data_IF_832475057330
#
_entry.id   IF_832475057330
#
_cell.length_a   1.000
_cell.length_b   1.000
_cell.length_c   1.000
_cell.angle_alpha   90.00
_cell.angle_beta   90.00
_cell.angle_gamma   90.00
#
_symmetry.space_group_name_H-M   'P 1'
#
loop_
_entity.id
_entity.type
_entity.pdbx_description
1 polymer ?
#
# COMPACT_ATOMS: atom_id res chain seq x y z
N UNK A 1 8.02 -4.11 -22.42
CA UNK A 1 8.77 -3.10 -21.76
C UNK A 1 8.31 -3.51 -20.21
N UNK A 2 9.67 -3.95 -19.15
CA UNK A 2 8.95 -4.01 -17.94
C UNK A 2 10.09 -2.58 -17.06
N UNK A 3 9.42 -2.10 -16.31
CA UNK A 3 10.02 -0.84 -15.64
C UNK A 3 9.18 -0.46 -14.37
N UNK A 4 9.76 0.74 -14.12
CA UNK A 4 9.09 1.52 -12.79
C UNK A 4 8.52 2.30 -13.99
N UNK A 5 8.35 3.50 -12.46
CA UNK A 5 7.73 5.00 -13.06
C UNK A 5 8.52 5.39 -13.97
N UNK A 6 9.85 5.09 -14.12
CA UNK A 6 10.52 5.68 -15.28
C UNK A 6 10.16 5.36 -17.01
N UNK A 7 9.23 4.17 -16.95
CA UNK A 7 8.65 3.95 -17.94
C UNK A 7 7.38 4.89 -18.79
N UNK A 8 6.91 5.93 -17.56
CA UNK A 8 5.96 6.85 -17.90
C UNK A 8 6.92 8.11 -18.70
N UNK A 9 7.70 8.51 -17.85
CA UNK A 9 8.42 9.72 -18.29
C UNK A 9 8.65 10.29 -19.97
N UNK A 10 8.29 11.49 -20.19
CA UNK A 10 8.28 12.21 -21.51
C UNK A 10 9.19 11.72 -22.53
N UNK A 11 10.69 11.09 -21.55
CA UNK A 11 11.66 10.96 -23.16
C UNK A 11 11.21 9.70 -23.48
N UNK A 12 10.24 8.59 -22.51
CA UNK A 12 10.16 7.30 -23.36
C UNK A 12 9.07 7.43 -24.67
N UNK A 13 9.07 7.12 -25.92
CA UNK A 13 8.04 6.60 -26.75
C UNK A 13 7.84 5.74 -27.08
N UNK A 14 6.88 5.06 -27.58
CA UNK A 14 6.00 3.74 -27.60
C UNK A 14 6.19 3.86 -28.95
N UNK A 15 6.51 2.84 -30.16
CA UNK A 15 5.66 2.35 -31.52
C UNK A 15 4.15 2.65 -32.19
N UNK A 16 4.25 1.75 -30.53
CA UNK A 16 2.67 1.48 -31.05
C UNK A 16 2.16 0.90 -29.39
N UNK A 17 1.24 1.46 -28.31
CA UNK A 17 1.20 1.13 -27.05
C UNK A 17 -0.39 0.42 -26.77
N UNK A 18 -0.75 -0.55 -27.47
CA UNK A 18 -1.42 -1.32 -26.85
C UNK A 18 -2.34 -1.89 -25.48
N UNK A 19 -1.58 -1.94 -24.97
CA UNK A 19 -1.86 -2.08 -23.29
C UNK A 19 -0.38 -2.06 -22.31
N UNK A 20 -1.25 -1.66 -21.10
CA UNK A 20 -0.40 -1.38 -19.90
C UNK A 20 -1.34 -1.97 -19.02
N UNK A 21 0.01 -2.81 -18.24
CA UNK A 21 -0.10 -3.37 -17.04
C UNK A 21 0.68 -2.57 -16.14
N UNK A 22 -0.35 -2.73 -14.86
CA UNK A 22 -0.33 -1.87 -13.88
C UNK A 22 0.02 -2.56 -12.89
N UNK A 23 0.85 -2.78 -11.76
CA UNK A 23 1.05 -3.33 -10.41
C UNK A 23 1.05 -2.35 -9.40
N UNK A 24 1.02 -2.80 -7.93
CA UNK A 24 0.24 -2.24 -6.86
C UNK A 24 0.08 -0.85 -7.09
N UNK A 25 -1.37 -0.91 -7.53
CA UNK A 25 -1.71 1.12 -8.01
C UNK A 25 -1.70 1.69 -7.02
N UNK A 26 -1.34 1.30 -5.77
CA UNK A 26 -1.13 2.67 -4.74
C UNK A 26 -0.45 3.96 -4.76
N UNK A 27 0.55 3.53 -5.73
CA UNK A 27 1.63 4.63 -6.11
C UNK A 27 1.00 5.28 -7.52
N UNK A 28 0.26 4.81 -8.04
CA UNK A 28 -0.32 5.03 -9.75
C UNK A 28 -1.71 5.88 -9.53
N UNK A 29 -1.02 7.76 -9.55
CA UNK A 29 -2.60 8.55 -9.27
C UNK A 29 -3.02 8.58 -11.13
N UNK A 30 -4.48 9.28 -10.84
CA UNK A 30 -5.05 9.71 -11.92
C UNK A 30 -4.43 9.98 -13.12
N UNK A 31 -2.95 11.11 -13.09
CA UNK A 31 -2.21 12.03 -13.65
C UNK A 31 -1.51 11.14 -14.66
N UNK A 32 -0.86 9.79 -13.84
CA UNK A 32 0.23 8.83 -14.34
C UNK A 32 -0.74 8.44 -15.85
N UNK A 33 -2.47 7.60 -15.50
CA UNK A 33 -2.97 7.22 -16.55
C UNK A 33 -3.31 7.77 -17.46
N UNK A 34 -4.06 9.67 -17.47
CA UNK A 34 -3.52 9.84 -17.88
C UNK A 34 -2.76 10.10 -19.21
N UNK A 35 -1.47 10.23 -18.52
CA UNK A 35 0.02 10.56 -19.22
C UNK A 35 -0.10 9.07 -20.25
N UNK A 36 -0.35 7.81 -19.63
CA UNK A 36 -0.20 6.38 -20.43
C UNK A 36 -1.41 6.83 -21.56
N UNK A 37 -2.74 6.83 -21.38
CA UNK A 37 -3.90 7.20 -22.40
C UNK A 37 -3.00 8.19 -23.55
N UNK A 38 -2.22 9.37 -23.37
CA UNK A 38 -2.24 10.19 -24.08
C UNK A 38 -0.90 9.84 -25.06
N UNK A 39 -0.06 8.95 -24.28
CA UNK A 39 1.00 8.34 -24.88
C UNK A 39 0.50 7.40 -26.24
N UNK A 40 -0.95 6.50 -25.96
CA UNK A 40 -1.32 5.98 -26.67
C UNK A 40 -1.56 6.43 -27.59
N UNK A 41 -2.68 7.72 -27.69
CA UNK A 41 -2.87 8.66 -28.46
C UNK A 41 -1.84 8.67 -29.75
N UNK A 42 -0.73 9.57 -28.70
CA UNK A 42 0.34 10.15 -29.79
C UNK A 42 0.86 9.77 -30.65
N UNK A 43 1.23 8.24 -30.54
CA UNK A 43 1.47 7.12 -31.23
C UNK A 43 0.83 6.74 -32.42
N UNK A 44 -0.81 7.40 -32.98
CA UNK A 44 -1.59 7.08 -33.73
C UNK A 44 -1.34 8.20 -34.50
N UNK A 45 -0.92 9.36 -34.09
CA UNK A 45 -0.53 10.51 -34.85
C UNK A 45 0.55 10.88 -36.24
N UNK A 46 1.36 9.64 -36.06
CA UNK A 46 2.66 9.47 -37.18
C UNK A 46 1.98 8.63 -38.40
N UNK A 47 1.79 9.31 -39.28
CA UNK A 47 1.66 9.77 -41.06
C UNK A 47 0.97 8.04 -41.65
N UNK A 48 0.75 7.16 -40.58
CA UNK A 48 -0.51 6.68 -41.51
C UNK A 48 -1.89 6.92 -40.93
N UNK A 49 -3.09 7.26 -41.85
CA UNK A 49 -4.23 7.59 -41.02
C UNK A 49 -5.06 6.55 -40.29
N UNK A 50 -4.67 6.11 -39.21
CA UNK A 50 -4.87 5.25 -38.46
C UNK A 50 -5.54 6.09 -37.41
N UNK A 51 -6.51 5.44 -36.86
CA UNK A 51 -7.55 6.15 -35.98
C UNK A 51 -6.35 6.06 -34.20
N UNK A 52 -6.59 7.26 -33.68
CA UNK A 52 -6.02 7.24 -32.24
C UNK A 52 -6.22 6.28 -31.43
N UNK A 53 -5.51 5.24 -31.14
CA UNK A 53 -6.25 4.15 -30.02
C UNK A 53 -5.70 4.11 -28.49
N UNK A 54 -6.80 3.94 -27.81
CA UNK A 54 -6.57 3.90 -26.41
C UNK A 54 -5.82 2.71 -26.10
N UNK A 55 -4.93 2.52 -25.33
CA UNK A 55 -4.56 1.83 -24.67
C UNK A 55 -5.19 0.60 -23.86
N UNK A 56 -5.65 -0.35 -23.96
CA UNK A 56 -5.72 -1.05 -23.07
C UNK A 56 -5.20 -0.95 -21.18
N UNK A 57 -6.11 -1.18 -20.29
CA UNK A 57 -4.53 -0.57 -18.60
C UNK A 57 -5.45 -1.80 -18.08
N UNK A 58 -4.74 -2.69 -17.57
CA UNK A 58 -5.34 -3.49 -16.32
C UNK A 58 -4.37 -3.44 -15.47
N UNK A 59 -5.47 -3.24 -14.35
CA UNK A 59 -4.39 -2.41 -13.15
C UNK A 59 -4.95 -3.79 -11.68
N UNK A 60 -3.95 -4.38 -11.07
CA UNK A 60 -3.70 -4.72 -10.24
C UNK A 60 -3.05 -4.35 -9.00
N UNK A 61 -3.90 -4.67 -7.74
CA UNK A 61 -3.73 -4.49 -6.31
C UNK A 61 -3.92 -5.49 -5.52
N UNK A 62 -3.08 -5.56 -4.09
CA UNK A 62 -2.92 -6.81 -3.64
C UNK A 62 -4.14 -6.97 -2.42
N UNK A 63 -4.33 -4.87 -2.29
CA UNK A 63 -5.37 -4.52 -1.33
C UNK A 63 -6.41 -4.40 -2.35
N UNK A 64 -7.90 -5.16 -2.14
CA UNK A 64 -9.06 -4.87 -2.92
C UNK A 64 -9.63 -3.61 -3.06
N UNK A 65 -9.56 -2.94 -3.61
CA UNK A 65 -10.65 -1.53 -3.68
C UNK A 65 -12.32 -2.12 -3.78
N UNK A 66 -13.20 -1.71 -2.83
CA UNK A 66 -14.56 -1.91 -2.57
C UNK A 66 -14.77 -1.49 -4.01
N UNK A 67 -15.63 -1.96 -5.07
CA UNK A 67 -16.83 -2.07 -5.99
C UNK A 67 -16.96 -0.74 -6.40
N UNK A 68 -18.10 0.01 -5.37
CA UNK A 68 -18.40 1.50 -5.63
C UNK A 68 -17.66 2.60 -4.94
N UNK A 69 -16.79 2.19 -4.98
CA UNK A 69 -15.53 3.02 -4.69
C UNK A 69 -14.67 3.20 -5.51
N UNK A 70 -14.28 1.68 -6.73
CA UNK A 70 -13.68 2.60 -7.48
C UNK A 70 -14.51 2.52 -8.63
N UNK A 71 -15.92 2.33 -8.73
CA UNK A 71 -17.24 3.32 -9.67
C UNK A 71 -16.56 4.98 -9.23
N UNK A 72 -16.98 4.88 -7.96
CA UNK A 72 -16.70 6.56 -7.63
C UNK A 72 -15.25 7.13 -8.02
N UNK A 73 -14.52 6.63 -7.98
CA UNK A 73 -13.35 7.27 -8.11
C UNK A 73 -12.69 7.07 -9.29
N UNK A 74 -12.72 5.95 -9.95
CA UNK A 74 -12.11 5.63 -11.46
C UNK A 74 -13.32 5.66 -12.57
N UNK A 75 -14.42 5.95 -12.34
CA UNK A 75 -15.41 5.46 -13.79
C UNK A 75 -15.69 3.88 -13.85
N UNK A 76 -15.58 3.99 -15.14
CA UNK A 76 -15.43 3.18 -15.74
C UNK A 76 -14.38 1.95 -16.17
N UNK A 77 -14.48 1.49 -14.62
CA UNK A 77 -13.30 0.61 -14.09
C UNK A 77 -13.93 -0.66 -14.02
N UNK A 78 -13.85 -1.87 -14.86
CA UNK A 78 -14.37 -3.13 -14.90
C UNK A 78 -13.38 -4.12 -13.88
N UNK A 79 -13.96 -3.94 -12.86
CA UNK A 79 -13.43 -4.77 -11.39
C UNK A 79 -13.54 -6.47 -11.42
N UNK A 80 -12.41 -7.08 -11.48
CA UNK A 80 -12.59 -8.38 -11.66
C UNK A 80 -11.80 -8.56 -10.37
N UNK A 81 -12.08 -9.96 -9.54
CA UNK A 81 -11.92 -9.95 -7.86
C UNK A 81 -11.19 -11.42 -8.12
N UNK A 82 -10.30 -11.99 -7.08
CA UNK A 82 -9.75 -12.88 -7.13
C UNK A 82 -9.79 -13.07 -5.43
N UNK A 83 -10.97 -13.93 -4.96
CA UNK A 83 -11.29 -14.60 -3.83
C UNK A 83 -10.34 -15.37 -3.12
N UNK A 84 -10.22 -16.43 -4.10
CA UNK A 84 -10.00 -17.53 -3.21
C UNK A 84 -8.38 -18.04 -3.30
N UNK A 85 -7.37 -18.30 -2.45
CA UNK A 85 -6.17 -18.67 -2.48
C UNK A 85 -5.79 -20.10 -3.19
N UNK A 86 -4.75 -19.55 -4.44
CA UNK A 86 -4.52 -20.80 -5.00
C UNK A 86 -4.00 -21.92 -3.53
N UNK A 87 -4.52 -23.25 -4.67
CA UNK A 87 -4.09 -24.80 -3.69
C UNK A 87 -2.74 -24.72 -3.10
N UNK A 88 -2.89 -25.29 -2.01
CA UNK A 88 -1.80 -25.90 -1.27
C UNK A 88 -1.26 -24.19 -0.24
N UNK A 89 -1.72 -23.25 0.07
CA UNK A 89 -1.54 -22.11 0.66
C UNK A 89 -2.17 -22.12 2.67
N UNK A 90 -1.47 -22.34 3.24
CA UNK A 90 -2.21 -22.02 4.94
C UNK A 90 -2.83 -20.59 5.24
N UNK A 91 -3.87 -20.86 6.00
CA UNK A 91 -4.25 -19.32 6.00
C UNK A 91 -3.45 -19.23 7.24
N UNK A 92 -3.19 -18.04 7.44
CA UNK A 92 -2.49 -16.95 8.34
C UNK A 92 -2.78 -16.77 9.25
N UNK A 93 -2.97 -17.63 10.45
CA UNK A 93 -3.08 -16.85 12.18
C UNK A 93 -2.81 -16.02 12.94
N UNK A 94 -3.60 -15.03 13.32
CA UNK A 94 -3.16 -13.68 13.34
C UNK A 94 -3.60 -13.49 14.38
N UNK A 95 -2.82 -12.96 15.52
CA UNK A 95 -2.74 -12.93 17.10
C UNK A 95 -2.41 -11.29 17.63
N UNK A 96 -2.83 -11.07 18.19
CA UNK A 96 -2.04 -9.52 18.90
C UNK A 96 -2.01 -9.59 20.30
N UNK A 97 -0.67 -8.82 20.75
CA UNK A 97 -0.11 -8.80 22.27
C UNK A 97 0.00 -7.17 22.16
N UNK A 98 -0.09 -7.28 23.93
CA UNK A 98 0.95 -5.90 24.38
C UNK A 98 2.24 -6.21 24.16
N UNK A 99 3.45 -5.29 24.23
CA UNK A 99 4.79 -5.22 24.15
C UNK A 99 5.30 -6.41 25.48
N UNK A 100 4.51 -6.27 26.66
CA UNK A 100 5.24 -6.52 28.08
C UNK A 100 4.74 -8.55 27.64
N UNK A 101 4.39 -9.03 26.00
CA UNK A 101 4.43 -10.09 25.83
C UNK A 101 5.95 -10.07 25.40
N UNK A 102 6.57 -9.45 24.36
CA UNK A 102 7.32 -9.32 23.69
C UNK A 102 8.73 -10.12 24.16
N UNK A 103 8.79 -10.70 25.10
CA UNK A 103 10.31 -11.51 25.54
C UNK A 103 9.52 -13.07 25.29
N UNK A 104 8.44 -13.13 25.51
CA UNK A 104 7.65 -14.62 24.76
C UNK A 104 7.80 -14.35 23.32
N UNK A 105 7.81 -13.59 22.22
CA UNK A 105 7.68 -13.64 20.94
C UNK A 105 9.03 -14.07 20.50
N UNK A 106 10.15 -13.37 21.41
CA UNK A 106 11.10 -13.34 21.17
C UNK A 106 11.49 -14.88 21.20
N UNK A 107 11.50 -15.66 22.35
CA UNK A 107 11.70 -16.94 22.79
C UNK A 107 10.86 -17.64 21.69
N UNK A 108 9.84 -17.76 21.00
CA UNK A 108 9.46 -18.51 19.88
C UNK A 108 10.11 -18.13 18.77
N UNK A 109 10.29 -17.12 17.94
CA UNK A 109 11.40 -16.86 17.17
C UNK A 109 12.62 -17.46 17.51
N UNK A 110 13.33 -18.32 18.56
CA UNK A 110 14.25 -18.70 18.70
C UNK A 110 14.11 -20.09 18.09
N UNK A 111 12.69 -20.54 18.72
CA UNK A 111 12.55 -22.06 18.78
C UNK A 111 12.31 -22.33 17.33
N UNK A 112 11.84 -21.40 16.36
CA UNK A 112 11.15 -21.69 14.89
C UNK A 112 12.72 -21.77 13.96
N UNK A 113 13.48 -20.56 14.31
CA UNK A 113 15.13 -20.79 13.94
C UNK A 113 15.66 -21.90 14.20
N UNK A 114 15.74 -22.26 14.99
CA UNK A 114 16.30 -23.60 15.62
C UNK A 114 15.77 -24.71 15.38
N UNK A 115 14.70 -24.81 14.53
CA UNK A 115 13.46 -25.40 13.70
C UNK A 115 13.80 -25.26 12.64
N UNK A 116 14.83 -23.99 11.90
CA UNK A 116 14.91 -24.36 10.09
C UNK A 116 13.80 -23.08 9.68
N UNK A 117 12.88 -22.37 10.38
CA UNK A 117 11.98 -21.91 9.58
C UNK A 117 12.57 -20.23 9.79
N UNK A 118 11.86 -19.72 8.82
CA UNK A 118 12.22 -18.62 8.24
C UNK A 118 11.09 -17.31 8.95
N UNK A 119 11.67 -16.06 9.59
CA UNK A 119 10.85 -15.37 10.49
C UNK A 119 11.02 -14.09 9.67
N UNK A 120 10.13 -13.21 9.57
CA UNK A 120 10.55 -11.90 9.17
C UNK A 120 9.69 -11.33 10.48
N UNK A 121 10.97 -10.18 10.81
CA UNK A 121 10.53 -8.86 11.79
C UNK A 121 10.53 -7.80 11.43
N UNK A 122 9.21 -6.96 11.75
CA UNK A 122 9.28 -5.52 11.31
C UNK A 122 8.56 -4.31 12.17
N UNK A 123 9.90 -2.98 12.08
CA UNK A 123 9.68 -2.28 12.69
C UNK A 123 9.38 -1.24 12.26
N UNK A 124 8.49 -0.06 12.61
CA UNK A 124 7.74 0.79 11.76
C UNK A 124 8.57 1.48 11.50
N UNK A 125 8.38 2.58 10.41
CA UNK A 125 8.89 3.94 10.18
C UNK A 125 7.87 4.62 10.35
N UNK A 126 8.35 5.86 11.44
CA UNK A 126 7.85 6.88 12.18
C UNK A 126 7.44 7.83 11.30
N UNK A 127 6.11 7.81 10.82
CA UNK A 127 5.75 8.40 9.39
C UNK A 127 5.43 9.84 10.53
N UNK A 128 5.14 11.03 9.76
CA UNK A 128 4.37 11.97 10.47
C UNK A 128 2.97 12.12 10.84
N UNK A 129 2.82 12.12 12.55
CA UNK A 129 1.22 11.77 12.87
C UNK A 129 0.91 13.31 12.72
N UNK A 130 0.05 13.68 11.63
CA UNK A 130 -0.93 14.92 11.89
C UNK A 130 -0.75 15.43 12.84
N UNK A 131 -0.53 16.51 13.45
CA UNK A 131 -0.65 17.33 14.99
C UNK A 131 -1.77 17.19 15.06
N UNK A 132 -2.63 16.31 15.93
CA UNK A 132 -3.86 16.86 16.98
C UNK A 132 -3.41 18.15 17.24
N UNK A 133 -4.06 19.33 16.67
CA UNK A 133 -4.33 20.54 17.72
C UNK A 133 -4.59 20.24 18.84
N UNK A 134 -3.47 21.01 20.10
CA UNK A 134 -3.65 21.37 21.53
C UNK A 134 -2.39 22.79 21.85
N UNK A 135 -3.34 23.81 21.70
CA UNK A 135 -2.11 24.92 22.00
C UNK A 135 -1.92 24.58 23.56
N UNK A 136 -0.30 25.02 23.93
CA UNK A 136 0.27 25.61 24.56
C UNK A 136 1.85 25.82 24.42
N UNK A 137 2.28 27.14 24.68
CA UNK A 137 3.37 27.76 24.70
C UNK A 137 4.75 26.40 24.60
N UNK A 138 5.38 27.18 23.60
CA UNK A 138 6.84 27.52 24.44
C UNK A 138 7.44 28.71 22.94
N UNK A 139 7.60 29.96 23.32
CA UNK A 139 8.15 30.97 22.07
C UNK A 139 9.95 30.82 22.37
N UNK A 140 10.12 31.27 21.37
CA UNK A 140 11.83 31.27 21.23
C UNK A 140 12.96 30.50 20.77
N UNK A 141 13.31 30.15 19.49
CA UNK A 141 14.80 30.43 19.25
C UNK A 141 14.73 30.75 18.00
N UNK A 142 14.98 31.32 16.99
CA UNK A 142 15.50 32.22 15.48
C UNK A 142 16.56 30.76 15.25
N UNK A 143 16.26 30.66 14.24
CA UNK A 143 17.86 30.58 13.36
C UNK A 143 17.15 29.82 11.80
N UNK A 144 17.51 30.29 10.63
CA UNK A 144 16.61 29.96 9.41
C UNK A 144 16.99 28.68 8.74
N UNK A 145 16.64 27.56 8.90
CA UNK A 145 16.32 26.72 7.91
C UNK A 145 15.80 26.07 8.15
N UNK A 146 15.13 25.67 6.66
CA UNK A 146 13.53 24.63 6.66
C UNK A 146 13.50 23.76 7.86
N UNK A 147 12.72 23.62 8.67
CA UNK A 147 12.67 22.90 9.86
C UNK A 147 12.09 21.74 9.33
N UNK A 148 11.44 21.25 8.26
CA UNK A 148 10.65 19.80 7.47
C UNK A 148 11.89 18.95 7.20
N UNK A 149 12.63 19.81 6.29
CA UNK A 149 14.14 18.82 6.47
C UNK A 149 14.72 18.09 7.42
N UNK A 150 15.01 19.34 8.52
CA UNK A 150 15.76 18.90 9.91
C UNK A 150 15.28 18.06 10.83
N UNK A 151 13.79 17.86 10.76
CA UNK A 151 12.91 16.72 11.62
C UNK A 151 12.78 15.56 10.86
N UNK A 152 12.57 15.67 9.40
CA UNK A 152 12.29 14.41 8.57
C UNK A 152 13.94 13.38 8.76
N UNK A 153 14.83 14.39 8.86
CA UNK A 153 16.20 13.29 8.71
C UNK A 153 16.86 13.05 9.74
N UNK A 154 15.63 13.64 11.21
CA UNK A 154 16.08 13.52 12.42
C UNK A 154 15.32 11.97 12.82
N UNK A 155 14.03 11.98 12.41
CA UNK A 155 13.30 10.87 12.56
C UNK A 155 13.72 9.14 11.90
N UNK A 156 14.06 9.24 10.63
CA UNK A 156 14.96 8.30 9.98
C UNK A 156 16.15 8.15 10.51
N UNK A 157 16.99 8.86 11.21
CA UNK A 157 17.81 8.21 12.40
C UNK A 157 17.56 7.62 13.26
N UNK A 158 16.90 8.01 14.17
CA UNK A 158 15.91 7.00 14.93
C UNK A 158 15.34 6.03 14.61
N UNK A 159 14.81 6.10 13.51
CA UNK A 159 13.81 4.70 13.20
C UNK A 159 15.32 3.18 12.83
N UNK A 160 16.45 3.98 12.57
CA UNK A 160 17.39 3.04 11.27
C UNK A 160 18.20 3.10 13.12
N UNK A 161 18.61 3.67 13.70
CA UNK A 161 18.46 3.32 15.33
C UNK A 161 17.78 1.88 16.16
N UNK A 162 16.14 2.26 15.90
CA UNK A 162 15.04 1.25 16.38
C UNK A 162 15.70 0.14 15.71
N UNK A 163 15.54 0.20 14.40
CA UNK A 163 15.73 -1.25 13.62
C UNK A 163 17.04 -2.08 14.05
N UNK A 164 18.27 -1.59 13.96
CA UNK A 164 19.55 -1.54 14.66
C UNK A 164 19.35 -2.36 16.13
N UNK A 165 19.18 -1.55 17.10
CA UNK A 165 18.62 -1.93 18.14
C UNK A 165 18.13 -2.98 18.09
N UNK A 166 16.59 -3.39 18.09
CA UNK A 166 16.51 -4.70 17.21
C UNK A 166 17.37 -5.91 16.99
N UNK A 167 17.35 -5.57 15.76
CA UNK A 167 18.76 -6.31 15.53
C UNK A 167 19.54 -7.25 16.29
N UNK A 168 20.60 -5.73 16.94
CA UNK A 168 21.41 -6.46 17.82
C UNK A 168 20.93 -7.09 18.90
N UNK A 169 19.92 -6.81 19.61
CA UNK A 169 18.73 -7.54 20.09
C UNK A 169 18.57 -8.81 20.20
N UNK A 170 18.01 -9.25 19.14
CA UNK A 170 17.95 -10.28 18.51
C UNK A 170 18.56 -11.49 17.94
N UNK A 171 20.14 -10.68 17.34
CA UNK A 171 21.25 -11.82 17.46
C UNK A 171 22.08 -12.02 18.80
N UNK A 172 21.46 -11.33 20.02
CA UNK A 172 22.12 -11.77 20.77
C UNK A 172 20.95 -12.46 22.00
N UNK A 173 20.13 -12.53 21.95
CA UNK A 173 19.25 -13.90 22.09
C UNK A 173 19.10 -15.10 21.13
N UNK A 174 19.62 -14.92 19.82
CA UNK A 174 19.95 -16.35 19.04
C UNK A 174 21.39 -16.85 19.25
N UNK A 175 22.22 -16.33 20.00
CA UNK A 175 23.48 -16.71 20.10
C UNK A 175 23.96 -17.11 19.25
N UNK A 176 24.51 -19.10 18.88
CA UNK A 176 24.81 -19.41 17.79
C UNK A 176 24.20 -19.40 16.53
N UNK A 177 22.87 -18.77 16.60
CA UNK A 177 22.17 -18.68 15.24
C UNK A 177 22.14 -17.07 14.92
N UNK A 178 23.50 -16.28 15.51
CA UNK A 178 23.37 -14.74 15.45
C UNK A 178 23.69 -14.60 13.72
N UNK A 179 24.30 -15.49 13.50
CA UNK A 179 24.77 -15.40 11.80
C UNK A 179 24.06 -15.22 10.85
N UNK A 180 22.61 -15.62 11.06
CA UNK A 180 21.54 -15.98 10.74
C UNK A 180 20.29 -15.33 10.39
N UNK A 181 20.76 -13.81 11.17
CA UNK A 181 19.83 -12.80 11.44
C UNK A 181 20.77 -11.61 10.33
N UNK A 182 19.41 -11.39 9.52
CA UNK A 182 19.71 -10.33 8.62
C UNK A 182 19.05 -8.86 8.60
N UNK A 183 19.29 -7.82 8.50
CA UNK A 183 19.16 -6.27 8.45
C UNK A 183 18.81 -5.92 6.95
N UNK A 184 17.39 -5.30 6.83
CA UNK A 184 17.27 -4.54 5.84
C UNK A 184 16.61 -3.42 6.04
N UNK A 185 16.91 -2.22 5.46
CA UNK A 185 16.53 -0.71 5.59
C UNK A 185 16.79 0.03 5.01
N UNK A 186 15.96 1.35 4.65
CA UNK A 186 15.75 1.83 3.45
C UNK A 186 16.84 2.79 2.93
N UNK A 187 17.86 3.10 4.18
CA UNK A 187 19.47 3.37 3.27
C UNK A 187 20.75 2.27 3.42
N UNK A 188 20.20 0.97 2.98
CA UNK A 188 21.06 0.14 2.14
C UNK A 188 21.09 0.49 0.82
N UNK A 189 22.48 0.61 0.56
CA UNK A 189 22.60 0.54 -0.58
C UNK A 189 22.04 -0.98 -1.69
N UNK A 190 21.29 -0.40 -3.10
CA UNK A 190 20.33 -1.43 -3.32
C UNK A 190 21.22 -2.89 -4.09
N UNK A 191 22.18 -2.60 -4.36
CA UNK A 191 23.26 -4.87 -4.55
C UNK A 191 22.89 -4.88 -2.98
N UNK A 192 23.12 -4.25 -1.80
CA UNK A 192 23.47 -4.91 -0.29
C UNK A 192 21.88 -5.42 -0.09
N UNK A 193 20.74 -4.64 -0.32
CA UNK A 193 19.48 -5.27 -0.14
C UNK A 193 18.98 -6.56 -0.95
N UNK A 194 19.82 -6.46 -2.48
CA UNK A 194 19.65 -6.93 -3.33
C UNK A 194 20.21 -8.51 -2.30
N UNK A 195 21.05 -8.80 -1.91
CA UNK A 195 22.14 -9.66 -1.45
C UNK A 195 21.50 -10.14 -0.49
N UNK A 196 20.73 -9.41 0.69
CA UNK A 196 20.51 -9.67 2.16
C UNK A 196 18.95 -10.96 1.34
N UNK A 197 18.16 -10.43 0.70
CA UNK A 197 17.02 -10.77 0.24
C UNK A 197 17.34 -11.80 -0.30
N UNK A 198 18.59 -12.03 -1.30
CA UNK A 198 18.83 -13.17 -1.65
C UNK A 198 19.61 -14.36 -0.72
N UNK A 199 20.21 -14.40 0.23
CA UNK A 199 20.87 -14.88 1.72
C UNK A 199 19.19 -15.27 2.03
N UNK A 200 17.87 -14.64 2.39
CA UNK A 200 17.17 -14.79 2.98
C UNK A 200 15.84 -15.49 1.91
N UNK A 201 15.93 -15.94 0.95
CA UNK A 201 15.03 -16.26 0.14
C UNK A 201 16.32 -18.07 -0.17
N UNK A 202 17.47 -18.32 0.12
CA UNK A 202 18.25 -19.25 0.02
C UNK A 202 17.92 -19.58 1.24
N UNK A 203 17.47 -19.50 2.57
CA UNK A 203 17.63 -19.69 3.64
C UNK A 203 18.82 -19.74 3.83
N UNK A 204 19.65 -19.08 3.96
CA UNK A 204 21.23 -18.73 4.67
C UNK A 204 20.64 -17.69 5.97
N UNK A 205 19.77 -16.72 5.76
CA UNK A 205 19.33 -16.12 6.90
C UNK A 205 18.06 -16.90 7.07
N UNK A 206 18.05 -16.96 8.82
CA UNK A 206 16.06 -17.21 9.11
C UNK A 206 15.90 -15.89 9.78
N UNK A 207 16.25 -15.23 10.08
CA UNK A 207 15.44 -14.29 10.66
C UNK A 207 15.77 -12.80 9.75
N UNK A 208 14.88 -11.77 9.81
CA UNK A 208 14.86 -11.04 8.57
C UNK A 208 14.32 -9.69 9.38
N UNK A 209 14.76 -9.19 10.10
CA UNK A 209 14.92 -7.12 10.65
C UNK A 209 14.29 -6.63 9.58
N UNK A 210 13.34 -5.98 9.30
CA UNK A 210 13.55 -5.19 8.38
C UNK A 210 12.87 -4.10 8.86
N UNK A 211 12.41 -2.54 8.35
CA UNK A 211 11.57 -1.35 8.36
C UNK A 211 10.69 -1.92 7.37
N UNK A 212 9.64 -0.40 7.12
CA UNK A 212 8.72 -1.47 6.35
C UNK A 212 9.06 -1.21 4.70
N UNK A 213 9.92 -1.31 4.38
CA UNK A 213 10.10 -1.27 3.32
C UNK A 213 10.11 -2.89 3.14
N UNK A 214 9.55 -3.55 2.96
CA UNK A 214 9.38 -4.94 2.71
C UNK A 214 8.67 -4.64 1.14
N UNK A 215 8.63 -4.00 0.47
CA UNK A 215 8.27 -3.68 -0.91
C UNK A 215 9.37 -4.77 -2.03
N UNK A 216 9.79 -5.86 -1.34
CA UNK A 216 10.40 -6.50 -2.24
C UNK A 216 9.93 -7.53 -2.16
N UNK A 217 9.20 -7.68 -3.61
CA UNK A 217 8.15 -9.21 -3.80
C UNK A 217 8.86 -10.23 -4.09
N UNK A 218 9.47 -10.90 -3.00
CA UNK A 218 10.03 -11.90 -2.64
C UNK A 218 9.36 -12.88 -2.06
N UNK A 219 8.87 -14.14 -2.86
CA UNK A 219 7.91 -15.26 -2.25
C UNK A 219 9.14 -15.92 -1.57
N UNK A 220 8.82 -16.32 0.10
CA UNK A 220 9.70 -17.26 0.66
C UNK A 220 8.71 -18.05 1.18
N UNK A 221 9.03 -19.13 0.67
CA UNK A 221 7.42 -19.88 1.37
C UNK A 221 8.17 -20.85 2.55
N UNK A 222 9.00 -21.00 2.72
CA UNK A 222 9.33 -21.33 3.83
C UNK A 222 9.56 -20.32 5.45
N UNK A 223 8.97 -19.11 4.97
CA UNK A 223 8.55 -18.24 5.86
C UNK A 223 6.64 -18.47 6.54
N UNK A 224 6.98 -18.80 8.09
CA UNK A 224 5.77 -19.27 8.81
C UNK A 224 5.53 -17.93 9.31
N UNK A 225 6.43 -17.39 10.12
CA UNK A 225 6.25 -16.50 10.96
C UNK A 225 6.53 -14.84 10.79
N UNK A 226 5.19 -13.98 10.86
CA UNK A 226 5.15 -12.70 10.34
C UNK A 226 5.15 -11.88 12.22
N UNK A 227 6.47 -11.04 12.29
CA UNK A 227 6.21 -10.31 13.69
C UNK A 227 6.01 -8.66 13.33
N UNK A 228 5.43 -8.41 13.88
CA UNK A 228 5.24 -6.33 13.59
C UNK A 228 5.13 -5.71 14.74
N UNK A 229 6.37 -5.21 15.01
CA UNK A 229 6.56 -4.13 16.08
C UNK A 229 5.54 -3.15 15.87
N UNK A 230 4.64 -2.28 17.06
CA UNK A 230 4.07 -1.58 17.17
C UNK A 230 3.20 -1.15 15.71
N UNK A 231 2.68 -2.18 16.32
CA UNK A 231 1.55 -2.30 14.95
C UNK A 231 0.34 -1.56 14.80
N UNK A 232 0.19 -0.65 16.08
CA UNK A 232 -0.88 0.92 15.93
C UNK A 232 -0.29 1.67 14.88
N UNK A 233 0.87 1.75 14.59
CA UNK A 233 1.19 2.64 13.76
C UNK A 233 1.14 2.45 11.97
N UNK A 234 0.66 1.11 11.90
CA UNK A 234 0.35 0.73 10.57
C UNK A 234 -0.49 0.98 9.95
N UNK A 235 -1.48 1.41 8.63
CA UNK A 235 -2.24 1.43 8.10
C UNK A 235 -3.08 -0.06 8.24
N UNK A 236 -4.45 -0.06 8.22
CA UNK A 236 -5.03 -1.75 8.01
C UNK A 236 -4.10 -2.47 6.36
N UNK A 237 -4.65 -1.44 5.20
CA UNK A 237 -3.47 -1.65 3.96
C UNK A 237 -2.61 -2.52 4.16
N UNK A 238 -1.13 -1.96 4.88
CA UNK A 238 -0.03 -2.07 5.31
C UNK A 238 0.10 -3.06 6.02
N UNK A 239 -0.45 -3.63 7.14
CA UNK A 239 -0.66 -4.51 8.05
C UNK A 239 -0.93 -6.16 7.17
N UNK A 240 -1.93 -5.65 6.09
CA UNK A 240 -2.79 -6.59 5.09
C UNK A 240 -1.85 -7.10 4.72
N UNK A 241 -0.67 -6.45 3.85
CA UNK A 241 0.30 -6.90 2.81
C UNK A 241 0.82 -7.73 3.63
N UNK A 242 1.97 -6.79 4.74
CA UNK A 242 2.79 -7.72 5.29
C UNK A 242 2.74 -8.63 5.86
N UNK A 243 1.38 -9.15 6.33
CA UNK A 243 0.50 -10.64 6.30
C UNK A 243 0.95 -11.94 5.85
N UNK A 244 0.50 -10.67 3.91
CA UNK A 244 0.49 -11.80 2.77
C UNK A 244 1.97 -12.24 2.84
N UNK A 245 2.66 -11.54 3.59
CA UNK A 245 4.47 -12.14 2.95
C UNK A 245 4.55 -13.78 3.50
N UNK A 246 3.66 -14.08 4.36
CA UNK A 246 3.56 -15.17 5.26
C UNK A 246 2.81 -16.49 4.62
N UNK A 247 2.90 -17.45 4.69
CA UNK A 247 2.09 -18.18 4.37
C UNK A 247 1.77 -18.70 3.40
N UNK A 248 2.73 -18.55 2.33
CA UNK A 248 3.31 -19.14 0.92
C UNK A 248 3.22 -20.72 0.53
N UNK A 249 3.48 -20.82 1.64
CA UNK A 249 3.73 -22.92 1.92
C UNK A 249 2.67 -23.73 2.19
N UNK A 250 2.73 -24.83 2.26
CA UNK A 250 1.65 -25.86 2.92
C UNK A 250 1.73 -26.12 4.64
N UNK A 251 3.18 -25.19 5.33
CA UNK A 251 2.96 -25.49 6.77
C UNK A 251 2.17 -23.63 6.71
N UNK A 252 1.55 -24.49 8.78
CA UNK A 252 0.83 -23.18 9.58
C UNK A 252 1.90 -21.73 8.98
N UNK A 253 0.80 -20.95 9.24
CA UNK A 253 1.70 -19.41 9.24
C UNK A 253 1.27 -18.73 10.37
N UNK A 254 1.81 -17.91 10.83
CA UNK A 254 1.62 -17.28 12.26
C UNK A 254 1.81 -15.88 11.60
N UNK A 255 0.93 -14.57 12.24
CA UNK A 255 1.10 -12.92 11.91
C UNK A 255 1.13 -12.37 13.22
N UNK A 256 2.13 -12.19 13.98
CA UNK A 256 2.39 -11.76 15.59
C UNK A 256 2.26 -10.02 15.48
N UNK A 257 1.00 -9.46 16.31
CA UNK A 257 0.95 -7.72 16.24
C UNK A 257 1.19 -7.54 17.49
N UNK A 258 2.32 -6.79 17.88
CA UNK A 258 3.16 -6.19 18.74
C UNK A 258 2.10 -5.03 19.13
N UNK A 259 2.09 -4.48 20.29
CA UNK A 259 1.34 -2.89 20.31
C UNK A 259 1.83 -2.52 21.60
N UNK A 260 1.79 -1.23 21.38
CA UNK A 260 2.34 -0.69 22.97
C UNK A 260 1.05 0.30 23.27
N UNK A 261 0.64 -0.22 24.63
CA UNK A 261 -0.84 0.53 25.25
C UNK A 261 -0.43 2.11 25.88
N UNK A 262 -1.26 3.19 26.01
CA UNK A 262 -2.87 2.70 25.25
C UNK A 262 -2.94 2.43 23.89
N UNK A 263 -4.07 1.72 23.68
CA UNK A 263 -4.42 1.96 22.12
C UNK A 263 -5.63 2.87 22.06
N UNK A 264 -5.50 3.85 21.05
CA UNK A 264 -6.29 4.79 20.83
C UNK A 264 -7.97 3.25 19.64
N UNK A 265 -9.22 4.15 20.19
CA UNK A 265 -9.92 3.36 19.54
C UNK A 265 -9.97 2.96 18.03
N UNK A 266 -9.44 3.89 17.46
CA UNK A 266 -9.08 3.36 15.65
C UNK A 266 -7.94 2.50 15.63
N UNK A 267 -6.98 2.67 16.35
CA UNK A 267 -5.79 1.80 16.32
C UNK A 267 -6.82 -0.25 17.07
N UNK A 268 -6.96 0.02 17.82
CA UNK A 268 -7.97 -1.22 18.43
C UNK A 268 -8.99 -1.72 17.19
N UNK A 269 -9.42 -0.85 16.81
CA UNK A 269 -10.74 -1.64 15.68
C UNK A 269 -10.06 -1.83 14.32
N UNK A 270 -8.90 -1.35 14.15
CA UNK A 270 -7.92 -1.55 13.13
C UNK A 270 -7.35 -3.18 13.34
N UNK A 271 -6.14 -3.29 14.24
CA UNK A 271 -6.07 -4.80 15.00
C UNK A 271 -6.93 -5.77 14.77
N UNK A 272 -8.00 -5.38 15.76
CA UNK A 272 -8.95 -6.33 15.71
C UNK A 272 -9.19 -7.16 14.48
N UNK A 273 -9.83 -5.65 13.04
CA UNK A 273 -10.67 -6.45 12.10
C UNK A 273 -9.00 -7.80 11.58
N UNK A 274 -7.81 -6.85 11.56
CA UNK A 274 -6.99 -8.16 11.01
C UNK A 274 -6.94 -9.10 11.41
N UNK A 275 -7.12 -9.14 13.01
CA UNK A 275 -7.13 -10.38 13.92
C UNK A 275 -8.48 -11.55 13.03
N UNK A 276 -9.47 -10.66 12.97
CA UNK A 276 -10.70 -11.80 12.93
C UNK A 276 -11.03 -11.83 11.00
N UNK A 277 -10.47 -10.69 10.51
CA UNK A 277 -10.94 -11.49 8.92
C UNK A 277 -9.28 -11.97 8.33
N UNK A 278 -9.06 -13.06 7.40
CA UNK A 278 -8.32 -12.97 6.68
C UNK A 278 -9.06 -12.28 5.04
N UNK A 279 -9.85 -11.67 4.82
CA UNK A 279 -10.53 -11.43 3.72
C UNK A 279 -9.86 -9.89 3.57
N UNK A 280 -9.35 -9.82 2.17
CA UNK A 280 -8.53 -8.40 1.88
C UNK A 280 -9.94 -7.10 1.86
N UNK A 281 -11.10 -8.06 1.53
CA UNK A 281 -12.23 -6.91 1.03
C UNK A 281 -12.95 -6.57 2.45
N UNK A 282 -13.40 -6.99 3.01
CA UNK A 282 -13.35 -6.94 4.59
C UNK A 282 -12.58 -6.31 5.16
N UNK A 283 -11.25 -6.33 5.13
CA UNK A 283 -10.50 -5.30 5.63
C UNK A 283 -10.51 -4.21 4.61
N UNK A 284 -10.78 -3.69 3.47
CA UNK A 284 -10.46 -3.02 2.67
C UNK A 284 -11.56 -1.96 2.87
N UNK A 285 -13.04 -2.53 3.29
CA UNK A 285 -14.34 -1.80 3.63
C UNK A 285 -14.22 -1.10 4.72
N UNK A 286 -13.51 -1.98 5.74
CA UNK A 286 -12.91 -1.68 7.43
C UNK A 286 -12.09 -0.35 7.27
N UNK A 287 -10.84 -0.13 6.24
CA UNK A 287 -10.14 0.84 6.17
C UNK A 287 -11.14 1.79 5.60
N UNK A 288 -11.53 1.79 4.64
CA UNK A 288 -12.58 3.12 4.06
C UNK A 288 -13.24 3.80 5.40
N UNK A 289 -13.88 2.89 5.89
CA UNK A 289 -14.69 3.18 6.98
C UNK A 289 -14.23 4.01 7.88
N UNK A 290 -12.97 3.46 9.00
CA UNK A 290 -11.93 3.92 9.67
C UNK A 290 -10.97 4.92 8.70
N UNK A 291 -10.84 5.57 7.72
CA UNK A 291 -10.29 6.68 7.09
C UNK A 291 -11.00 7.66 7.04
N UNK A 292 -12.45 7.51 6.75
CA UNK A 292 -13.22 8.08 5.98
C UNK A 292 -13.25 8.32 4.73
N UNK A 293 -14.53 8.97 3.60
CA UNK A 293 -13.94 8.71 2.36
C UNK A 293 -13.42 9.70 1.80
N UNK A 294 -12.76 10.53 2.46
CA UNK A 294 -12.37 11.72 2.06
C UNK A 294 -10.36 11.53 1.87
N UNK A 295 -10.04 10.50 2.41
CA UNK A 295 -8.84 10.33 2.44
C UNK A 295 -8.06 9.95 1.16
N UNK A 296 -8.88 8.90 0.76
CA UNK A 296 -8.44 7.77 -0.35
C UNK A 296 -7.75 8.62 -1.65
N UNK A 297 -8.59 9.96 -2.21
CA UNK A 297 -7.89 10.51 -3.02
C UNK A 297 -6.71 11.54 -3.09
N UNK A 298 -6.10 10.89 -1.63
CA UNK A 298 -4.03 11.28 -2.18
C UNK A 298 -4.02 12.72 -2.23
N UNK A 299 -4.69 13.20 -1.92
CA UNK A 299 -4.54 14.61 -1.65
C UNK A 299 -5.66 15.44 -1.09
N UNK A 300 -5.16 16.26 0.04
CA UNK A 300 -5.69 17.89 0.58
C UNK A 300 -6.07 18.58 -0.26
N UNK A 301 -5.60 18.37 -1.26
CA UNK A 301 -5.47 19.71 -2.34
C UNK A 301 -5.80 19.42 -4.16
N UNK A 302 -7.19 19.16 -4.37
CA UNK A 302 -7.55 20.38 -5.60
C UNK A 302 -9.28 19.86 -5.74
N UNK A 303 -10.17 20.39 -5.19
CA UNK A 303 -11.74 21.00 -5.94
C UNK A 303 -12.47 19.67 -5.65
N UNK A 304 -12.18 18.67 -5.62
CA UNK A 304 -13.39 17.41 -4.79
C UNK A 304 -13.47 18.03 -3.58
N UNK A 305 -15.26 18.63 -3.41
CA UNK A 305 -15.92 18.80 -2.04
C UNK A 305 -16.31 17.32 -1.87
N UNK A 306 -15.47 16.68 -0.67
CA UNK A 306 -16.13 16.06 -0.03
C UNK A 306 -17.38 15.83 -0.24
N UNK A 307 -18.02 14.82 -0.67
CA UNK A 307 -19.32 14.95 -1.17
C UNK A 307 -19.99 14.65 0.25
N UNK A 308 -20.87 16.50 0.37
CA UNK A 308 -21.45 16.77 1.56
C UNK A 308 -22.69 16.24 2.17
N UNK A 309 -23.29 15.51 1.04
CA UNK A 309 -24.71 15.05 1.13
C UNK A 309 -24.85 13.83 0.76
N UNK A 310 -23.52 13.02 0.09
CA UNK A 310 -23.55 11.61 -0.75
C UNK A 310 -22.71 10.90 0.41
N UNK A 311 -23.20 9.57 0.05
CA UNK A 311 -22.27 8.58 1.17
C UNK A 311 -21.44 7.38 0.00
N UNK A 312 -20.49 7.32 -0.49
CA UNK A 312 -20.37 6.18 -1.34
C UNK A 312 -20.45 4.81 -1.11
N UNK A 313 -21.13 4.55 -0.04
CA UNK A 313 -21.48 3.03 0.90
C UNK A 313 -22.81 2.94 0.89
N UNK A 314 -23.43 3.96 1.28
CA UNK A 314 -25.24 3.92 0.80
C UNK A 314 -25.87 4.25 -0.54
N UNK A 315 -25.12 5.25 -0.95
CA UNK A 315 -25.22 5.59 -2.46
C UNK A 315 -25.12 4.64 -3.49
N UNK A 316 -24.48 3.49 -3.53
CA UNK A 316 -24.36 2.18 -3.92
C UNK A 316 -25.21 2.17 -5.29
N UNK A 317 -26.46 2.48 -5.32
CA UNK A 317 -27.62 1.96 -6.52
C UNK A 317 -27.45 2.97 -7.35
N UNK A 318 -27.56 4.40 -6.06
CA UNK A 318 -27.70 5.46 -7.27
C UNK A 318 -26.42 5.90 -7.86
N UNK A 319 -25.24 5.68 -7.73
CA UNK A 319 -24.20 4.99 -8.54
C UNK A 319 -23.96 4.50 -9.61
N UNK A 320 -24.94 3.18 -9.70
CA UNK A 320 -24.53 2.97 -10.81
C UNK A 320 -25.55 2.49 -11.58
N UNK A 321 -27.02 3.34 -11.45
CA UNK A 321 -27.63 3.93 -11.89
C UNK A 321 -27.32 4.90 -13.13
N UNK A 322 -26.57 6.00 -12.24
CA UNK A 322 -26.00 6.81 -12.89
C UNK A 322 -24.84 6.94 -14.01
N UNK A 323 -24.07 5.48 -13.86
CA UNK A 323 -23.40 4.87 -14.85
C UNK A 323 -24.12 4.26 -15.59
N UNK A 324 -24.94 3.74 -15.18
CA UNK A 324 -25.75 3.65 -16.80
C UNK A 324 -26.05 4.05 -17.76
N UNK A 325 -27.02 5.06 -16.98
CA UNK A 325 -27.35 5.93 -17.55
C UNK A 325 -26.51 6.73 -18.60
N UNK A 326 -25.02 7.19 -17.89
CA UNK A 326 -24.26 7.36 -18.65
C UNK A 326 -23.49 6.83 -19.54
N UNK A 327 -23.40 5.85 -19.87
CA UNK A 327 -23.22 4.52 -20.94
C UNK A 327 -24.63 4.91 -22.01
N UNK A 328 -25.67 4.53 -21.19
CA UNK A 328 -26.90 4.97 -22.06
C UNK A 328 -26.58 5.86 -23.28
N UNK A 329 -26.37 7.29 -22.40
CA UNK A 329 -26.48 8.40 -23.17
C UNK A 329 -25.32 8.90 -24.02
N UNK A 330 -24.21 8.05 -23.71
CA UNK A 330 -23.10 7.98 -24.66
C UNK A 330 -23.35 7.34 -26.02
N UNK A 331 -24.21 6.35 -25.72
CA UNK A 331 -24.70 5.34 -26.85
C UNK A 331 -25.49 5.95 -27.52
N UNK A 332 -27.07 6.55 -27.34
CA UNK A 332 -27.43 6.79 -28.16
C UNK A 332 -28.27 8.45 -27.92
N UNK A 333 -27.47 9.11 -27.19
CA UNK A 333 -27.61 10.87 -27.47
C UNK A 333 -26.20 11.30 -26.84
N UNK A 334 -24.79 11.17 -27.85
CA UNK A 334 -23.46 11.58 -27.55
C UNK A 334 -23.94 13.28 -27.45
N UNK A 335 -25.19 13.69 -27.70
CA UNK A 335 -24.64 15.56 -27.76
C UNK A 335 -25.40 16.03 -26.47
N UNK A 336 -26.45 15.53 -26.12
CA UNK A 336 -26.60 15.43 -24.69
C UNK A 336 -26.23 14.77 -23.57
N UNK A 337 -25.12 14.16 -23.91
CA UNK A 337 -24.12 13.77 -23.13
C UNK A 337 -22.79 15.00 -22.80
N UNK A 338 -22.42 15.46 -24.15
CA UNK A 338 -21.94 16.59 -24.08
C UNK A 338 -22.21 18.12 -23.39
N UNK A 339 -23.41 18.29 -23.53
CA UNK A 339 -24.36 19.02 -23.02
C UNK A 339 -24.18 19.24 -21.31
N UNK A 340 -24.68 17.61 -20.90
CA UNK A 340 -24.58 17.02 -19.38
C UNK A 340 -23.65 17.59 -19.28
N UNK A 341 -22.26 17.20 -19.55
CA UNK A 341 -20.47 17.37 -18.69
C UNK A 341 -20.25 18.68 -19.08
N UNK A 342 -21.28 20.14 -19.79
CA UNK A 342 -20.80 20.82 -19.98
C UNK A 342 -21.82 21.94 -18.87
N UNK A 343 -22.26 21.45 -18.40
CA UNK A 343 -23.66 21.79 -17.90
C UNK A 343 -22.58 21.50 -16.29
N UNK A 344 -22.41 20.50 -15.82
CA UNK A 344 -21.82 20.00 -14.24
C UNK A 344 -20.31 20.13 -13.65
N UNK A 345 -19.58 20.21 -15.04
CA UNK A 345 -18.08 20.55 -14.94
C UNK A 345 -17.39 21.86 -15.25
N UNK A 346 -18.21 22.18 -16.08
CA UNK A 346 -17.89 23.14 -17.26
C UNK A 346 -16.50 23.36 -17.79
N UNK A 347 -16.11 24.74 -17.79
CA UNK A 347 -14.82 24.92 -18.24
C UNK A 347 -12.95 23.95 -17.52
N UNK A 348 -13.51 23.39 -16.35
CA UNK A 348 -12.95 22.72 -15.40
C UNK A 348 -12.31 21.67 -16.02
N UNK A 349 -12.96 20.83 -17.48
CA UNK A 349 -12.33 19.73 -18.72
C UNK A 349 -10.75 20.26 -18.76
N UNK A 350 -10.31 21.25 -18.59
CA UNK A 350 -8.84 21.47 -18.84
C UNK A 350 -7.60 20.49 -17.76
N UNK A 351 -8.79 20.57 -16.56
CA UNK A 351 -7.67 19.91 -15.52
C UNK A 351 -7.83 18.24 -15.66
N UNK A 352 -8.62 17.19 -16.89
CA UNK A 352 -8.29 16.04 -17.15
C UNK A 352 -7.59 16.27 -18.60
N UNK A 353 -7.29 17.22 -19.07
CA UNK A 353 -6.51 17.36 -20.77
C UNK A 353 -5.36 17.89 -20.26
N UNK A 354 -4.37 18.49 -19.10
CA UNK A 354 -3.16 18.97 -18.73
C UNK A 354 -2.24 18.00 -18.17
#
# INVERSE_FOLDING_TARGET
>A
MVGTHAVIQDKVRFTRLGLAIVDEQHRFGVAQRLSLRAKGMDCGAGGDGGEAREPHLLMMSATPIPRTLAMAVFGDLDVSTIAHLPPGRSPVRTRVFADDKRDAVVQRVRQLVAAGRQVYWVCPLVEEAAPLTSPVMSAQLESGAPARGRTARRNEMLELRAAEATFAELQAVLGEDAARVGLLHGRLAAARKAQVMADFAAGRLRLLVATTVIEVGVDVPAATLMVIEHAERFGLSQLHQLRGRVGRGADAAECLLLFTPPLSAMARERLQALRDSADGFVLAQKDLELRGPGELLGQRQSGLQALRHADLQTDAALLEAAREAALWLLRHDPEAARQHLHRWLGGRLDWLAA
#
